data_IF_964427528574
#
_entry.id   IF_964427528574
#
_cell.length_a   1.000
_cell.length_b   1.000
_cell.length_c   1.000
_cell.angle_alpha   90.00
_cell.angle_beta   90.00
_cell.angle_gamma   90.00
#
_symmetry.space_group_name_H-M   'P 1'
#
loop_
_entity.id
_entity.type
_entity.pdbx_description
1 polymer ?
#
# COMPACT_ATOMS: atom_id res chain seq x y z
N UNK A 1 11.12 -53.01 2.84
CA UNK A 1 9.70 -53.33 2.47
C UNK A 1 9.79 -54.66 1.09
N UNK A 2 9.21 -55.29 1.78
CA UNK A 2 9.06 -56.38 0.74
C UNK A 2 7.90 -56.10 -0.40
N UNK A 3 8.16 -57.14 -1.49
CA UNK A 3 7.27 -56.82 -2.76
C UNK A 3 5.33 -56.92 -2.54
N UNK A 4 5.27 -57.77 -1.54
CA UNK A 4 3.87 -57.83 -0.98
C UNK A 4 3.39 -56.46 -0.04
N UNK A 5 4.14 -55.87 0.90
CA UNK A 5 4.34 -54.31 1.20
C UNK A 5 4.14 -53.27 0.27
N UNK A 6 4.78 -53.18 -0.75
CA UNK A 6 4.32 -52.14 -1.56
C UNK A 6 3.34 -52.51 -2.74
N UNK A 7 2.82 -54.05 -2.99
CA UNK A 7 1.45 -53.82 -3.78
C UNK A 7 0.32 -53.56 -2.79
N UNK A 8 0.55 -53.79 -1.31
CA UNK A 8 -0.52 -53.49 -0.26
C UNK A 8 -0.41 -52.01 -0.55
N UNK A 9 0.36 -51.45 -0.32
CA UNK A 9 0.32 -49.41 -0.30
C UNK A 9 -0.05 -49.22 -1.63
N UNK A 10 0.02 -49.82 -2.54
CA UNK A 10 -0.64 -49.38 -3.69
C UNK A 10 -1.94 -49.61 -4.29
N UNK A 11 -2.31 -50.49 -3.22
CA UNK A 11 -4.25 -51.28 -3.71
C UNK A 11 -4.76 -50.28 -2.47
N UNK A 12 -4.51 -50.24 -1.35
CA UNK A 12 -4.86 -49.58 -0.43
C UNK A 12 -4.92 -47.89 -1.02
N UNK A 13 -4.01 -47.05 -1.62
CA UNK A 13 -4.19 -45.89 -1.98
C UNK A 13 -4.88 -45.82 -3.23
N UNK A 14 -4.94 -46.56 -4.13
CA UNK A 14 -6.30 -46.68 -5.32
C UNK A 14 -7.22 -47.07 -4.65
N UNK A 15 -7.52 -48.18 -3.70
CA UNK A 15 -8.99 -48.09 -3.07
C UNK A 15 -9.64 -46.92 -1.72
N UNK A 16 -8.62 -46.21 -1.45
CA UNK A 16 -8.79 -44.83 -1.16
C UNK A 16 -9.45 -43.36 -1.71
N UNK A 17 -8.94 -43.88 -3.18
CA UNK A 17 -9.06 -42.72 -4.06
C UNK A 17 -10.24 -43.30 -5.30
N UNK A 18 -10.16 -44.61 -5.07
CA UNK A 18 -11.84 -44.85 -5.85
C UNK A 18 -12.91 -44.89 -5.27
N UNK A 19 -12.68 -44.62 -3.27
CA UNK A 19 -13.79 -44.50 -2.59
C UNK A 19 -14.17 -42.98 -2.51
N UNK A 20 -12.69 -42.05 -3.01
CA UNK A 20 -13.21 -40.80 -2.53
C UNK A 20 -12.90 -40.42 -1.20
N UNK A 21 -12.07 -41.10 -0.38
CA UNK A 21 -11.91 -41.17 0.78
C UNK A 21 -10.87 -39.52 1.44
N UNK A 22 -10.12 -39.12 1.88
CA UNK A 22 -9.65 -38.18 2.86
C UNK A 22 -8.48 -39.03 2.91
N UNK A 23 -7.56 -38.90 1.62
CA UNK A 23 -6.31 -39.62 1.69
C UNK A 23 -5.32 -39.15 3.08
N UNK A 24 -5.08 -38.00 3.34
CA UNK A 24 -4.55 -37.25 4.42
C UNK A 24 -5.21 -37.49 5.76
N UNK A 25 -4.54 -38.37 6.51
CA UNK A 25 -5.21 -39.17 7.96
C UNK A 25 -4.99 -37.37 8.89
N UNK A 26 -4.40 -36.65 8.88
CA UNK A 26 -4.39 -35.21 9.68
C UNK A 26 -5.20 -34.16 9.00
N UNK A 27 -6.01 -34.26 8.27
CA UNK A 27 -7.40 -33.08 7.42
C UNK A 27 -8.08 -32.93 8.18
N UNK A 28 -8.35 -32.21 8.84
CA UNK A 28 -9.33 -31.54 9.79
C UNK A 28 -10.14 -29.97 8.94
N UNK A 29 -11.67 -29.74 9.36
CA UNK A 29 -12.09 -29.05 9.20
C UNK A 29 -12.08 -27.72 9.38
N UNK A 30 -11.67 -26.68 8.54
CA UNK A 30 -10.80 -25.13 8.80
C UNK A 30 -12.37 -24.97 9.49
N UNK A 31 -11.60 -24.10 10.63
CA UNK A 31 -12.38 -22.75 11.79
C UNK A 31 -12.82 -21.86 11.05
N UNK A 32 -13.78 -21.34 10.46
CA UNK A 32 -14.14 -20.14 9.56
C UNK A 32 -14.58 -18.98 10.61
N UNK A 33 -13.94 -19.28 11.73
CA UNK A 33 -13.77 -18.09 12.52
C UNK A 33 -12.49 -17.46 12.69
N UNK A 34 -11.35 -18.22 11.97
CA UNK A 34 -10.09 -17.59 11.98
C UNK A 34 -9.98 -17.36 10.42
N UNK A 35 -10.92 -17.51 9.62
CA UNK A 35 -11.11 -16.48 8.34
C UNK A 35 -11.21 -14.90 8.19
N UNK A 36 -10.24 -14.36 8.25
CA UNK A 36 -10.03 -13.24 8.10
C UNK A 36 -10.99 -12.16 7.08
N UNK A 37 -10.80 -12.91 5.80
CA UNK A 37 -11.42 -12.73 4.87
C UNK A 37 -13.02 -12.23 5.07
N UNK A 38 -13.93 -13.23 5.25
CA UNK A 38 -15.06 -13.26 5.20
C UNK A 38 -15.87 -11.90 4.99
N UNK A 39 -15.66 -11.08 6.01
CA UNK A 39 -15.68 -9.81 6.23
C UNK A 39 -16.08 -8.82 4.75
N UNK A 40 -15.04 -9.28 3.77
CA UNK A 40 -14.62 -8.70 3.05
C UNK A 40 -14.64 -9.04 1.35
N UNK A 41 -15.73 -10.12 1.25
CA UNK A 41 -16.70 -10.69 0.45
C UNK A 41 -18.00 -10.05 -0.42
N UNK A 42 -18.04 -9.82 -1.17
CA UNK A 42 -19.55 -9.57 -1.78
C UNK A 42 -19.53 -8.03 -1.51
N UNK A 43 -18.56 -7.45 -1.71
CA UNK A 43 -18.64 -5.55 -1.28
C UNK A 43 -18.77 -5.09 -3.23
N UNK A 44 -19.45 -4.20 -3.57
CA UNK A 44 -19.05 -3.15 -4.38
C UNK A 44 -17.79 -2.36 -4.35
N UNK A 45 -17.59 -1.40 -5.55
CA UNK A 45 -16.44 -0.25 -5.15
C UNK A 45 -17.94 0.57 -4.58
N UNK A 46 -18.91 0.84 -4.61
CA UNK A 46 -19.97 1.98 -4.07
C UNK A 46 -20.13 1.05 -2.30
N UNK A 47 -19.39 0.58 -2.22
CA UNK A 47 -19.63 0.21 -0.82
C UNK A 47 -19.07 1.48 0.22
N UNK A 48 -20.47 1.59 1.29
CA UNK A 48 -19.87 2.81 2.27
C UNK A 48 -19.20 2.92 3.18
N UNK A 49 -18.25 3.42 3.27
CA UNK A 49 -16.91 3.71 4.28
C UNK A 49 -16.97 5.01 4.69
N UNK A 50 -16.24 5.18 6.52
CA UNK A 50 -16.10 6.13 7.11
C UNK A 50 -15.27 6.85 6.72
N UNK A 51 -15.52 8.47 5.88
CA UNK A 51 -14.83 8.96 5.16
C UNK A 51 -14.79 10.78 6.11
N UNK A 52 -15.35 10.64 7.03
CA UNK A 52 -14.68 11.51 8.08
C UNK A 52 -13.94 11.27 9.21
N UNK A 53 -13.26 11.95 9.53
CA UNK A 53 -12.37 12.20 10.58
C UNK A 53 -11.98 13.29 11.47
N UNK A 54 -12.23 13.18 12.55
CA UNK A 54 -12.07 14.24 13.64
C UNK A 54 -10.97 15.25 13.51
N UNK A 55 -11.19 16.53 13.36
CA UNK A 55 -10.36 17.67 13.14
C UNK A 55 -9.49 17.64 14.34
N UNK A 56 -9.55 17.54 15.44
CA UNK A 56 -8.93 17.72 16.69
C UNK A 56 -8.00 16.51 16.90
N UNK A 57 -8.44 15.14 16.43
CA UNK A 57 -7.35 13.71 15.77
C UNK A 57 -6.35 14.17 15.02
N UNK A 58 -6.89 15.02 13.86
CA UNK A 58 -6.46 15.44 12.80
C UNK A 58 -5.01 15.79 13.30
N UNK A 59 -5.20 16.85 13.68
CA UNK A 59 -4.08 18.39 14.38
C UNK A 59 -2.94 17.50 15.50
N UNK A 60 -3.91 16.33 16.29
CA UNK A 60 -3.07 16.03 16.80
C UNK A 60 -1.77 14.85 16.35
N UNK A 61 -2.38 14.09 15.36
CA UNK A 61 -1.40 13.21 14.06
C UNK A 61 -0.40 14.43 13.70
N UNK A 62 -0.95 15.64 13.45
CA UNK A 62 0.12 16.30 12.01
C UNK A 62 0.65 16.27 12.71
N UNK A 63 0.75 17.33 13.96
CA UNK A 63 1.84 17.25 15.16
C UNK A 63 2.60 16.52 15.58
N UNK A 64 2.43 15.25 15.41
CA UNK A 64 3.00 14.42 15.78
C UNK A 64 4.29 13.75 14.62
N UNK A 65 3.59 13.37 13.81
CA UNK A 65 4.02 13.13 12.65
C UNK A 65 5.14 14.26 12.14
N UNK A 66 5.09 15.07 12.47
CA UNK A 66 5.98 16.43 12.46
C UNK A 66 6.83 16.34 13.54
N UNK A 67 7.39 15.87 13.97
CA UNK A 67 8.32 15.20 15.63
C UNK A 67 9.19 14.19 15.53
N UNK A 68 10.35 14.90 15.39
CA UNK A 68 11.54 13.18 15.84
C UNK A 68 12.38 14.36 17.17
N UNK A 69 13.57 12.89 18.21
CA UNK A 69 13.90 13.70 18.71
C UNK A 69 15.17 14.66 19.00
N UNK A 70 14.93 15.45 19.19
CA UNK A 70 15.66 16.83 19.36
C UNK A 70 17.63 16.79 19.10
N UNK A 71 17.75 14.88 19.83
CA UNK A 71 19.18 14.49 19.60
C UNK A 71 19.27 14.40 18.21
N UNK A 72 18.10 13.78 17.51
CA UNK A 72 18.42 14.26 15.90
C UNK A 72 18.53 14.81 15.39
N UNK A 73 19.70 15.04 14.60
CA UNK A 73 20.34 15.86 13.14
C UNK A 73 19.76 15.48 12.26
N UNK A 74 18.68 16.40 11.91
CA UNK A 74 18.35 15.99 9.97
C UNK A 74 19.04 16.95 9.38
N UNK A 75 19.72 16.37 7.92
CA UNK A 75 19.99 17.01 6.92
C UNK A 75 19.11 18.30 6.38
N UNK A 76 19.56 19.30 6.30
CA UNK A 76 18.97 20.79 6.01
C UNK A 76 17.71 21.00 5.34
N UNK A 77 17.73 20.33 4.27
CA UNK A 77 16.45 20.14 3.37
C UNK A 77 15.43 19.45 3.66
N UNK A 78 15.67 18.50 4.89
CA UNK A 78 14.53 17.49 5.56
C UNK A 78 14.22 18.58 6.59
N UNK A 79 15.12 18.91 7.56
CA UNK A 79 14.17 19.94 8.48
C UNK A 79 13.65 21.11 7.94
N UNK A 80 13.87 21.58 6.67
CA UNK A 80 12.86 22.51 5.89
C UNK A 80 11.59 22.06 5.64
N UNK A 81 11.61 20.91 4.98
CA UNK A 81 10.54 19.88 4.71
C UNK A 81 9.34 19.71 6.32
N UNK A 82 9.82 19.56 7.06
CA UNK A 82 9.60 19.68 8.52
C UNK A 82 8.44 20.67 9.11
N UNK A 83 9.81 21.37 8.53
CA UNK A 83 9.23 22.86 8.76
C UNK A 83 7.67 23.85 8.35
N UNK A 84 8.07 23.05 7.25
CA UNK A 84 7.02 23.34 6.02
C UNK A 84 5.54 22.64 6.64
N UNK A 85 5.94 21.16 6.91
CA UNK A 85 4.39 20.54 7.36
C UNK A 85 4.06 21.25 8.28
N UNK A 86 4.59 21.73 9.44
CA UNK A 86 4.55 22.34 10.81
C UNK A 86 3.76 23.25 10.50
N UNK A 87 3.92 24.51 9.34
CA UNK A 87 3.26 25.44 9.29
C UNK A 87 1.62 25.11 8.45
N UNK A 88 1.90 24.03 7.85
CA UNK A 88 0.97 23.22 7.25
C UNK A 88 -0.44 23.12 8.31
N UNK A 89 0.05 22.13 9.07
CA UNK A 89 -1.23 21.72 10.16
C UNK A 89 -1.52 22.96 11.06
N UNK A 90 -0.56 24.11 11.02
CA UNK A 90 -0.96 25.28 11.73
C UNK A 90 -1.76 26.36 10.53
N UNK A 91 -1.81 25.61 9.95
CA UNK A 91 -2.82 26.63 8.79
C UNK A 91 -2.12 28.04 7.83
N UNK A 92 -0.99 28.00 8.00
CA UNK A 92 -0.11 29.08 7.33
C UNK A 92 0.25 28.84 6.26
N UNK A 93 0.34 27.34 5.65
CA UNK A 93 0.30 26.67 4.75
C UNK A 93 -0.30 26.04 3.90
N UNK A 94 -0.70 25.62 2.70
CA UNK A 94 -1.64 24.57 2.47
C UNK A 94 -0.47 23.20 2.53
N UNK A 95 -1.43 22.16 2.53
CA UNK A 95 -1.24 21.15 2.62
C UNK A 95 -0.44 20.30 0.80
N UNK A 96 0.48 20.00 1.20
CA UNK A 96 0.96 18.91 0.36
C UNK A 96 1.03 17.92 -0.25
N UNK A 97 1.63 17.06 -1.34
CA UNK A 97 1.48 15.61 -0.97
C UNK A 97 2.13 14.94 -0.43
N UNK A 98 3.45 15.18 0.03
CA UNK A 98 3.83 14.52 1.30
C UNK A 98 3.27 14.79 2.52
N UNK A 99 2.91 15.68 3.12
CA UNK A 99 2.02 15.73 3.91
C UNK A 99 0.26 14.81 3.88
N UNK A 100 -0.44 15.15 2.77
CA UNK A 100 -1.23 14.73 2.73
C UNK A 100 -1.16 12.82 2.80
N UNK A 101 -0.27 12.81 2.24
CA UNK A 101 0.21 11.17 2.14
C UNK A 101 0.36 10.56 3.64
N UNK A 102 1.54 11.56 4.10
CA UNK A 102 2.36 11.31 5.42
C UNK A 102 0.66 10.93 6.19
N UNK A 103 -0.80 12.22 6.13
CA UNK A 103 -2.00 12.27 6.72
C UNK A 103 -2.72 11.17 6.88
N UNK A 104 -3.04 10.46 5.45
CA UNK A 104 -3.50 9.25 5.19
C UNK A 104 -3.05 8.09 6.20
N UNK A 105 -1.49 8.07 5.93
CA UNK A 105 -0.83 6.62 6.97
C UNK A 105 -1.24 7.01 8.24
N UNK A 106 -0.92 8.12 8.66
CA UNK A 106 -1.18 8.37 9.98
C UNK A 106 -2.85 8.52 10.73
N UNK A 107 -3.84 9.02 10.03
CA UNK A 107 -5.04 8.27 10.29
C UNK A 107 -5.52 7.09 10.14
N UNK A 108 -5.09 6.33 9.15
CA UNK A 108 -5.46 5.06 9.50
C UNK A 108 -5.11 4.19 10.61
N UNK A 109 -3.15 4.41 11.06
CA UNK A 109 -2.62 3.66 12.22
C UNK A 109 -3.48 4.07 13.68
N UNK A 110 -4.19 5.54 13.55
CA UNK A 110 -4.28 5.85 14.96
C UNK A 110 -5.91 4.99 15.09
N UNK A 111 -6.36 4.27 13.50
CA UNK A 111 -7.92 3.77 13.16
C UNK A 111 -7.04 1.83 13.71
N UNK A 112 -6.10 1.87 14.21
CA UNK A 112 -5.44 0.52 14.01
C UNK A 112 -5.51 -0.22 12.93
N UNK A 113 -5.54 0.51 11.84
CA UNK A 113 -5.20 -0.20 10.10
C UNK A 113 -3.73 -0.20 10.15
N UNK A 114 -2.91 -1.29 9.81
CA UNK A 114 -1.65 -1.26 9.37
C UNK A 114 -1.00 -0.43 8.22
N UNK A 115 -0.51 -0.20 7.71
CA UNK A 115 0.32 0.45 6.58
C UNK A 115 1.46 -0.94 6.14
N UNK A 116 1.86 -0.87 5.01
CA UNK A 116 3.25 -1.68 4.43
C UNK A 116 3.37 -0.70 3.23
N UNK A 117 4.70 0.21 3.64
CA UNK A 117 5.28 0.73 2.00
C UNK A 117 6.36 0.36 1.92
N UNK A 118 6.35 -0.40 0.35
CA UNK A 118 7.60 -1.35 -0.25
C UNK A 118 7.63 -0.71 -1.46
N UNK A 119 9.03 -0.73 -1.82
CA UNK A 119 9.63 0.06 -3.05
C UNK A 119 11.32 0.45 -3.06
N UNK A 120 11.56 0.99 -4.32
CA UNK A 120 12.83 1.44 -4.08
C UNK A 120 13.05 2.97 -3.58
N UNK A 121 13.59 3.13 -2.72
CA UNK A 121 14.28 4.22 -1.63
C UNK A 121 12.89 5.07 -1.04
N UNK A 122 11.50 3.76 -1.02
CA UNK A 122 10.21 4.57 -0.74
C UNK A 122 10.49 5.10 0.55
N UNK A 123 11.25 4.83 1.85
CA UNK A 123 11.55 5.89 2.84
C UNK A 123 11.77 7.09 3.22
N UNK A 124 12.90 7.76 1.88
CA UNK A 124 13.10 9.16 1.68
C UNK A 124 11.64 9.29 0.81
N UNK A 125 11.65 8.57 -0.11
CA UNK A 125 10.38 8.93 -1.57
C UNK A 125 11.34 8.79 -2.51
N UNK A 126 11.49 8.80 -3.58
CA UNK A 126 12.09 8.59 -5.31
C UNK A 126 12.25 10.14 -5.51
N UNK A 127 10.89 10.97 -5.51
CA UNK A 127 11.13 12.53 -5.57
C UNK A 127 11.63 13.55 -4.37
N UNK A 128 12.35 12.90 -3.32
CA UNK A 128 12.28 13.59 -2.18
C UNK A 128 11.13 14.43 -1.57
N UNK A 129 10.09 13.75 -1.22
CA UNK A 129 8.63 14.21 -0.96
C UNK A 129 8.03 13.60 0.61
N UNK A 130 8.88 12.67 0.68
CA UNK A 130 7.86 11.81 2.14
C UNK A 130 8.82 11.66 3.17
N UNK A 131 9.61 11.85 2.77
CA UNK A 131 10.72 11.12 4.47
C UNK A 131 10.26 10.93 5.32
N UNK A 132 9.40 9.77 5.25
CA UNK A 132 8.61 8.75 6.75
C UNK A 132 10.21 8.30 7.52
N UNK A 133 11.50 7.90 6.41
CA UNK A 133 12.70 7.67 7.37
C UNK A 133 13.16 9.17 7.65
N UNK A 134 13.82 9.51 8.92
CA UNK A 134 14.46 10.50 9.06
C UNK A 134 15.91 10.01 9.48
N UNK A 135 16.83 10.33 8.83
CA UNK A 135 18.22 9.67 8.74
C UNK A 135 19.17 11.02 9.90
N UNK A 136 19.68 10.62 10.81
CA UNK A 136 20.81 11.34 11.45
C UNK A 136 21.92 11.75 10.74
N UNK A 137 22.37 12.47 10.76
CA UNK A 137 23.31 12.96 10.18
C UNK A 137 24.96 12.63 10.86
N UNK A 138 24.64 12.35 12.03
CA UNK A 138 25.84 12.58 13.07
C UNK A 138 26.20 11.05 12.46
N UNK A 139 25.47 10.00 12.33
CA UNK A 139 25.60 8.41 13.08
C UNK A 139 24.77 7.49 12.19
N UNK A 140 23.96 7.94 11.11
CA UNK A 140 23.27 7.40 9.93
C UNK A 140 22.08 6.46 10.99
N UNK A 141 21.67 6.68 11.97
CA UNK A 141 20.39 6.18 12.67
C UNK A 141 19.61 6.84 11.94
N UNK A 142 18.53 6.05 11.53
CA UNK A 142 17.18 6.20 11.25
C UNK A 142 15.82 6.36 12.27
N UNK A 143 14.76 7.05 12.25
CA UNK A 143 14.00 7.37 13.16
C UNK A 143 12.61 7.57 12.37
N UNK A 144 11.52 7.01 12.55
CA UNK A 144 10.19 6.93 11.57
C UNK A 144 9.42 7.54 12.90
N UNK A 145 8.70 8.82 11.99
CA UNK A 145 7.55 9.21 13.53
C UNK A 145 6.06 8.36 13.15
N UNK A 146 5.86 8.09 12.31
CA UNK A 146 4.66 6.98 11.92
C UNK A 146 4.80 6.09 13.18
N UNK A 147 5.79 5.37 13.43
CA UNK A 147 5.38 4.34 14.68
C UNK A 147 5.63 4.75 15.83
N UNK A 148 5.50 6.10 16.36
CA UNK A 148 5.46 6.95 17.40
C UNK A 148 4.21 8.10 17.52
N UNK A 149 3.42 7.95 17.27
CA UNK A 149 1.75 8.50 17.13
C UNK A 149 0.79 8.05 19.02
N UNK A 150 0.85 6.49 19.14
CA UNK A 150 0.63 6.59 20.45
C UNK A 150 1.02 4.82 20.64
N UNK A 151 0.53 4.15 22.01
CA UNK A 151 0.83 3.01 21.77
C UNK A 151 0.06 1.66 21.23
N UNK A 152 -1.12 2.09 21.28
CA UNK A 152 -2.19 1.44 20.33
C UNK A 152 -2.50 1.39 18.68
N UNK A 153 -1.34 2.50 18.30
CA UNK A 153 -1.68 2.61 16.58
C UNK A 153 -1.47 1.43 15.88
N UNK A 154 -2.01 0.98 14.66
CA UNK A 154 -1.58 0.05 13.61
C UNK A 154 0.24 0.15 13.29
N UNK A 155 0.79 -0.78 13.17
CA UNK A 155 1.80 -1.00 12.77
C UNK A 155 2.64 -0.34 11.24
N UNK A 156 3.24 0.52 11.45
CA UNK A 156 3.44 1.15 10.54
C UNK A 156 4.92 0.35 9.69
N UNK A 157 5.37 -0.10 8.62
CA UNK A 157 6.12 -0.67 7.98
C UNK A 157 6.96 -0.02 6.63
N UNK A 158 8.13 0.57 6.56
CA UNK A 158 8.46 0.95 5.32
C UNK A 158 9.68 0.51 4.96
N UNK A 159 9.60 -0.17 3.88
CA UNK A 159 11.12 -0.79 3.45
C UNK A 159 11.60 -0.38 1.95
N UNK A 160 12.85 -0.11 1.95
CA UNK A 160 13.30 0.37 0.97
C UNK A 160 13.67 -1.26 0.37
N UNK A 161 13.57 -1.13 -0.89
CA UNK A 161 13.36 -2.70 -1.81
C UNK A 161 15.31 -2.74 -2.09
N UNK A 162 15.12 -4.01 -2.47
CA UNK A 162 16.36 -4.35 -3.28
C UNK A 162 15.65 -3.86 -4.76
N UNK A 163 16.99 -3.35 -5.76
CA UNK A 163 16.28 -3.42 -6.86
C UNK A 163 15.67 -4.20 -8.07
N UNK A 164 14.60 -4.38 -7.53
CA UNK A 164 14.08 -5.59 -8.40
C UNK A 164 12.50 -5.25 -8.18
N UNK A 165 11.79 -5.05 -9.34
CA UNK A 165 10.88 -4.33 -9.36
C UNK A 165 9.29 -6.17 -9.13
N UNK A 166 9.96 -7.08 -10.09
CA UNK A 166 8.83 -8.29 -10.06
C UNK A 166 8.92 -8.93 -8.75
N UNK A 167 10.05 -9.32 -8.08
CA UNK A 167 10.03 -10.28 -6.94
C UNK A 167 9.26 -9.47 -6.52
N UNK A 168 9.86 -8.12 -5.64
CA UNK A 168 9.10 -7.44 -4.62
C UNK A 168 7.71 -7.37 -5.04
N UNK A 169 7.22 -6.95 -6.19
CA UNK A 169 5.89 -6.80 -6.81
C UNK A 169 4.65 -7.90 -6.33
N UNK A 170 5.36 -9.23 -6.64
CA UNK A 170 4.93 -10.06 -6.42
C UNK A 170 5.11 -10.67 -5.07
N UNK A 171 5.87 -10.43 -4.11
CA UNK A 171 6.78 -10.41 -2.57
C UNK A 171 4.76 -9.80 -2.06
N UNK A 172 4.69 -8.22 -2.59
CA UNK A 172 3.66 -7.44 -1.72
C UNK A 172 2.39 -7.78 -2.25
N UNK A 173 1.78 -8.74 -3.66
CA UNK A 173 0.85 -8.97 -3.49
C UNK A 173 0.57 -10.63 -2.53
N UNK A 174 1.45 -11.44 -2.16
CA UNK A 174 1.48 -12.00 -1.12
C UNK A 174 0.94 -11.83 0.00
N UNK A 175 1.74 -10.59 0.35
CA UNK A 175 0.91 -9.69 1.87
C UNK A 175 -0.20 -9.33 1.72
N UNK A 176 -0.78 -8.62 0.44
CA UNK A 176 -2.29 -8.12 0.44
C UNK A 176 -2.78 -9.16 0.57
N UNK A 177 -2.96 -10.28 0.09
CA UNK A 177 -3.30 -11.30 -0.47
C UNK A 177 -4.14 -12.25 0.80
N UNK A 178 -2.84 -11.83 1.86
CA UNK A 178 -2.95 -13.03 3.25
C UNK A 178 -3.29 -11.89 4.29
N UNK A 179 -3.34 -10.69 4.73
CA UNK A 179 -3.73 -10.03 5.80
C UNK A 179 -4.70 -9.08 4.93
N UNK A 180 -5.74 -9.07 4.97
CA UNK A 180 -6.91 -7.50 4.30
C UNK A 180 -7.16 -6.77 5.29
N UNK A 181 -6.14 -6.47 6.71
CA UNK A 181 -6.46 -5.45 7.61
C UNK A 181 -5.41 -4.55 7.80
N UNK A 182 -4.23 -4.59 6.48
CA UNK A 182 -3.38 -4.33 6.22
C UNK A 182 -2.71 -3.25 4.56
N UNK A 183 -2.86 -2.11 4.58
CA UNK A 183 -2.83 -0.97 3.45
C UNK A 183 -1.24 -1.61 3.04
N UNK A 184 -1.52 -2.33 2.21
CA UNK A 184 -0.24 -3.02 1.46
C UNK A 184 0.17 -1.83 0.23
N UNK A 185 1.01 -1.51 0.19
CA UNK A 185 1.42 -0.29 -0.98
C UNK A 185 2.64 -1.02 -1.70
N UNK A 186 2.99 -0.56 -3.00
CA UNK A 186 4.31 -0.42 -3.89
C UNK A 186 4.43 0.37 -4.48
N UNK A 187 5.55 1.15 -4.32
CA UNK A 187 5.80 2.53 -5.24
C UNK A 187 7.19 2.19 -5.84
N UNK A 188 6.71 1.91 -7.78
CA UNK A 188 7.55 2.48 -8.59
C UNK A 188 8.71 3.28 -8.35
N UNK A 189 9.87 3.13 -8.86
CA UNK A 189 11.24 4.59 -8.74
C UNK A 189 10.37 5.46 -9.75
N UNK A 190 10.03 4.84 -11.12
CA UNK A 190 9.23 5.29 -12.02
C UNK A 190 8.51 4.57 -12.59
N UNK A 191 7.15 5.52 -12.86
CA UNK A 191 5.54 4.40 -13.08
C UNK A 191 6.47 3.49 -14.54
N UNK A 192 7.27 3.82 -15.16
CA UNK A 192 7.66 3.01 -16.88
C UNK A 192 8.09 2.09 -15.78
N UNK A 193 9.09 1.53 -15.25
CA UNK A 193 9.77 0.67 -14.45
C UNK A 193 8.51 -0.81 -13.92
N UNK A 194 7.67 -0.29 -13.64
CA UNK A 194 6.49 -1.20 -13.10
C UNK A 194 6.35 -2.14 -14.38
N UNK A 195 7.11 -1.75 -15.49
CA UNK A 195 7.11 -2.56 -16.66
C UNK A 195 8.49 -4.37 -16.28
N UNK A 196 9.00 -4.15 -15.57
CA UNK A 196 9.75 -4.88 -14.87
C UNK A 196 8.92 -6.67 -14.38
N UNK A 197 7.48 -6.19 -14.22
CA UNK A 197 6.56 -6.89 -13.43
C UNK A 197 5.79 -7.20 -13.63
N UNK A 198 5.42 -7.41 -15.20
CA UNK A 198 4.23 -7.37 -16.14
C UNK A 198 3.58 -8.46 -15.83
N UNK A 199 4.33 -10.02 -15.60
CA UNK A 199 3.60 -10.79 -15.30
C UNK A 199 2.93 -11.39 -13.87
N UNK A 200 3.61 -10.51 -12.95
CA UNK A 200 2.98 -10.12 -11.37
C UNK A 200 1.20 -9.48 -11.74
N UNK A 201 1.07 -8.17 -12.69
CA UNK A 201 0.30 -6.99 -13.12
C UNK A 201 -0.76 -8.52 -13.54
N UNK A 202 -0.60 -8.66 -14.77
CA UNK A 202 -1.25 -9.88 -15.95
C UNK A 202 -2.02 -10.42 -14.86
N UNK A 203 -0.97 -11.28 -14.41
CA UNK A 203 -1.22 -12.77 -14.34
C UNK A 203 -1.61 -12.65 -12.27
N UNK A 204 -1.38 -11.99 -12.10
CA UNK A 204 -1.99 -12.03 -10.47
C UNK A 204 -2.97 -11.12 -10.00
N UNK A 205 -2.43 -9.90 -10.44
CA UNK A 205 -3.18 -8.13 -9.90
C UNK A 205 -4.42 -8.27 -10.58
N UNK A 206 -3.87 -8.22 -11.84
CA UNK A 206 -5.85 -8.00 -12.59
C UNK A 206 -6.77 -9.12 -12.56
N UNK A 207 -5.97 -10.26 -13.00
CA UNK A 207 -6.71 -11.41 -12.76
C UNK A 207 -7.31 -12.61 -11.91
N UNK A 208 -6.77 -11.93 -10.46
CA UNK A 208 -6.80 -12.99 -9.37
C UNK A 208 -7.80 -13.18 -9.02
N UNK A 209 -8.77 -11.93 -8.61
CA UNK A 209 -10.54 -12.58 -8.19
C UNK A 209 -10.95 -13.46 -9.35
N UNK A 210 -11.14 -12.96 -10.63
CA UNK A 210 -11.61 -13.67 -11.79
C UNK A 210 -11.23 -15.13 -11.68
N UNK A 211 -9.71 -15.54 -11.64
CA UNK A 211 -9.42 -17.14 -11.78
C UNK A 211 -9.50 -17.78 -10.32
N UNK A 212 -9.21 -17.19 -9.76
CA UNK A 212 -9.30 -17.90 -8.04
C UNK A 212 -10.05 -17.26 -7.18
N UNK A 213 -10.99 -16.26 -6.98
CA UNK A 213 -11.57 -15.73 -6.05
C UNK A 213 -10.93 -15.26 -5.35
N UNK A 214 -9.55 -14.78 -5.62
CA UNK A 214 -8.71 -14.57 -4.44
C UNK A 214 -8.89 -12.81 -4.58
N UNK A 215 -8.81 -11.98 -3.56
CA UNK A 215 -9.57 -10.75 -3.13
C UNK A 215 -7.66 -10.25 -3.17
N UNK A 216 -7.75 -8.95 -3.16
CA UNK A 216 -6.29 -8.35 -3.26
C UNK A 216 -6.29 -7.01 -2.98
N UNK A 217 -6.22 -6.42 -1.61
CA UNK A 217 -5.82 -4.81 -1.26
C UNK A 217 -4.67 -3.91 -1.78
N UNK A 218 -3.99 -4.47 -2.58
CA UNK A 218 -2.85 -4.03 -3.33
C UNK A 218 -2.46 -2.56 -3.69
N UNK A 219 -2.24 -1.60 -3.45
CA UNK A 219 -2.35 -0.54 -3.89
C UNK A 219 -0.97 -0.18 -4.67
N UNK A 220 -0.74 -0.03 -6.08
CA UNK A 220 0.43 0.22 -6.72
C UNK A 220 0.56 2.18 -7.05
N UNK A 221 1.65 2.30 -6.53
CA UNK A 221 2.12 3.75 -6.56
C UNK A 221 2.79 4.25 -7.72
N UNK A 222 2.26 4.52 -8.92
CA UNK A 222 2.95 4.84 -10.27
C UNK A 222 3.33 6.29 -10.52
N UNK A 223 4.55 6.78 -10.65
CA UNK A 223 4.83 7.89 -10.57
C UNK A 223 4.77 8.21 -12.10
N UNK A 224 3.71 9.29 -12.81
CA UNK A 224 3.83 9.38 -13.96
C UNK A 224 3.77 10.99 -14.25
N UNK A 225 4.16 11.27 -15.58
CA UNK A 225 4.31 12.88 -15.86
C UNK A 225 4.72 13.20 -17.38
N UNK A 226 4.44 13.86 -18.09
CA UNK A 226 5.38 14.12 -19.43
C UNK A 226 5.88 15.38 -18.75
N UNK A 227 7.23 15.25 -18.18
CA UNK A 227 8.13 16.85 -17.71
C UNK A 227 9.36 16.61 -18.56
N UNK A 228 9.53 15.89 -19.62
CA UNK A 228 10.52 15.97 -20.66
C UNK A 228 11.81 14.88 -20.05
N UNK A 229 11.80 14.29 -18.90
CA UNK A 229 13.11 13.63 -17.96
C UNK A 229 13.34 12.49 -19.56
N UNK A 230 12.80 12.32 -20.19
CA UNK A 230 13.13 10.84 -21.42
C UNK A 230 11.78 9.79 -21.33
N UNK A 231 12.10 8.90 -22.37
CA UNK A 231 11.07 8.22 -22.67
C UNK A 231 10.71 7.28 -21.68
N UNK A 232 11.51 6.94 -21.09
CA UNK A 232 11.76 5.57 -19.71
C UNK A 232 11.64 6.42 -18.92
N UNK A 233 10.95 7.69 -18.45
CA UNK A 233 10.85 8.73 -16.92
C UNK A 233 9.93 9.37 -17.06
N UNK A 234 8.58 9.02 -17.82
CA UNK A 234 7.68 9.83 -18.08
C UNK A 234 6.28 9.25 -18.10
N UNK A 235 5.99 7.66 -18.43
CA UNK A 235 4.89 7.54 -18.66
C UNK A 235 5.06 5.97 -17.81
N UNK A 236 3.97 5.85 -17.18
CA UNK A 236 3.41 4.18 -16.35
C UNK A 236 2.79 3.81 -17.47
N UNK A 237 2.29 3.99 -18.71
CA UNK A 237 1.65 3.31 -19.57
C UNK A 237 -0.02 2.92 -19.39
N UNK A 238 -0.64 4.20 -18.74
CA UNK A 238 -2.09 3.91 -18.27
C UNK A 238 -2.65 3.19 -18.94
N UNK A 239 -2.65 3.35 -20.41
CA UNK A 239 -3.53 2.35 -21.34
C UNK A 239 -3.48 0.85 -21.15
N UNK A 240 -2.66 -0.05 -20.92
CA UNK A 240 -2.14 -1.33 -20.40
C UNK A 240 -2.79 -1.23 -19.31
N UNK A 241 -2.78 -0.18 -18.37
CA UNK A 241 -3.60 -0.97 -17.14
C UNK A 241 -5.49 -0.61 -17.51
N UNK A 242 -5.53 -0.40 -18.39
CA UNK A 242 -7.38 0.31 -18.61
C UNK A 242 -7.51 -0.99 -19.48
N UNK A 243 -6.95 -1.36 -20.83
CA UNK A 243 -6.82 -2.71 -20.96
C UNK A 243 -6.85 -3.83 -20.14
N UNK A 244 -6.59 -3.58 -19.16
CA UNK A 244 -6.97 -5.15 -18.07
C UNK A 244 -8.06 -5.15 -17.63
N UNK A 245 -8.36 -3.55 -17.36
CA UNK A 245 -9.66 -3.22 -16.64
C UNK A 245 -11.16 -4.09 -17.13
N UNK A 246 -11.52 -5.51 -16.35
CA UNK A 246 -12.63 -6.03 -16.84
C UNK A 246 -13.75 -6.32 -15.77
N UNK A 247 -15.13 -5.78 -16.07
CA UNK A 247 -15.82 -6.49 -14.57
C UNK A 247 -15.49 -5.97 -13.13
N UNK A 248 -14.87 -4.67 -13.19
CA UNK A 248 -14.25 -3.90 -11.88
C UNK A 248 -13.47 -4.81 -10.95
N UNK A 249 -12.48 -5.38 -11.85
CA UNK A 249 -11.21 -6.31 -11.43
C UNK A 249 -10.39 -4.99 -10.58
N UNK A 250 -10.07 -4.21 -10.98
CA UNK A 250 -9.07 -3.04 -10.92
C UNK A 250 -9.60 -2.00 -10.63
N UNK A 251 -9.05 -0.72 -10.06
CA UNK A 251 -9.55 0.63 -9.86
C UNK A 251 -8.29 1.41 -10.11
N UNK A 252 -8.81 1.95 -11.50
CA UNK A 252 -7.36 2.77 -12.04
C UNK A 252 -7.50 4.27 -11.79
N UNK A 253 -6.99 5.29 -10.90
CA UNK A 253 -7.22 6.44 -10.69
C UNK A 253 -6.03 7.53 -11.05
N UNK A 254 -6.33 8.55 -11.27
CA UNK A 254 -5.45 9.67 -11.30
C UNK A 254 -5.42 11.11 -10.42
N UNK A 255 -4.89 11.12 -9.11
CA UNK A 255 -5.49 12.22 -8.23
C UNK A 255 -4.43 13.77 -8.81
N UNK A 256 -5.03 14.52 -8.60
CA UNK A 256 -4.80 15.50 -8.74
C UNK A 256 -4.72 16.73 -7.42
N UNK A 257 -4.86 16.51 -6.41
CA UNK A 257 -4.65 17.12 -5.49
C UNK A 257 -4.14 16.17 -4.18
N UNK A 258 -3.63 16.65 -3.29
CA UNK A 258 -3.45 16.08 -1.95
C UNK A 258 -4.36 15.56 -0.94
N UNK A 259 -5.48 16.03 -1.03
CA UNK A 259 -6.77 15.94 -0.78
C UNK A 259 -7.62 14.26 -1.32
N UNK A 260 -7.30 14.33 -2.83
CA UNK A 260 -7.42 12.88 -3.55
C UNK A 260 -6.69 12.06 -2.92
N UNK A 261 -5.33 12.04 -2.76
CA UNK A 261 -4.56 10.88 -2.26
C UNK A 261 -4.82 10.53 -0.60
N UNK A 262 -5.15 11.33 -0.16
CA UNK A 262 -5.72 11.32 1.35
C UNK A 262 -7.22 10.36 1.32
N UNK A 263 -7.82 10.45 0.70
CA UNK A 263 -9.25 10.31 0.76
C UNK A 263 -8.62 8.41 -0.23
N UNK A 264 -8.08 8.40 -1.09
CA UNK A 264 -7.81 7.36 -1.62
C UNK A 264 -7.33 6.43 -1.22
N UNK A 265 -6.38 6.57 -0.61
CA UNK A 265 -5.58 5.70 0.53
C UNK A 265 -6.58 5.14 1.72
N UNK A 266 -7.09 6.34 2.22
CA UNK A 266 -8.33 5.75 3.22
C UNK A 266 -8.96 4.59 2.80
N UNK A 267 -9.84 5.18 1.61
CA UNK A 267 -10.94 4.81 0.52
C UNK A 267 -10.34 2.84 0.88
N UNK A 268 -9.07 2.83 0.17
CA UNK A 268 -8.75 1.97 0.28
C UNK A 268 -8.60 0.16 0.75
N UNK A 269 -8.18 1.03 2.36
CA UNK A 269 -8.27 0.58 3.46
C UNK A 269 -9.58 0.08 4.43
N UNK A 270 -10.07 1.41 4.67
CA UNK A 270 -11.60 1.21 5.21
C UNK A 270 -12.83 0.85 4.64
N UNK A 271 -12.91 0.88 3.15
CA UNK A 271 -13.99 0.16 2.23
C UNK A 271 -13.67 -1.60 2.47
N UNK A 272 -14.98 -2.14 2.81
CA UNK A 272 -15.02 -3.31 3.27
C UNK A 272 -14.70 -4.43 1.76
N UNK A 273 -14.50 -3.55 0.42
CA UNK A 273 -13.86 -4.20 -0.84
C UNK A 273 -12.71 -4.15 -0.89
N UNK A 274 -11.43 -5.41 -1.16
CA UNK A 274 -10.13 -5.39 -1.37
C UNK A 274 -10.15 -6.26 -2.90
N UNK A 275 -9.89 -4.74 -3.57
CA UNK A 275 -9.63 -5.08 -5.23
C UNK A 275 -8.03 -4.06 -5.31
N UNK A 276 -7.64 -4.77 -6.21
CA UNK A 276 -6.29 -3.69 -6.53
C UNK A 276 -6.59 -1.96 -7.18
N UNK A 277 -5.29 -1.27 -6.83
CA UNK A 277 -5.56 0.24 -6.85
C UNK A 277 -4.06 0.75 -7.66
N UNK A 278 -4.92 1.11 -8.87
CA UNK A 278 -3.81 1.81 -9.65
C UNK A 278 -3.39 3.30 -9.27
N UNK A 279 -2.20 3.95 -8.62
CA UNK A 279 -2.53 5.29 -8.53
C UNK A 279 -1.60 5.80 -9.53
N UNK A 280 -1.61 6.62 -10.79
CA UNK A 280 -0.85 7.54 -11.17
C UNK A 280 -0.72 8.66 -10.86
N UNK A 281 0.44 9.16 -10.23
CA UNK A 281 0.32 10.33 -9.80
C UNK A 281 1.39 11.39 -10.40
N UNK A 282 0.87 12.69 -10.77
CA UNK A 282 2.15 13.32 -11.62
C UNK A 282 3.00 13.71 -10.29
N UNK A 283 4.54 13.76 -11.32
CA UNK A 283 5.74 13.71 -10.04
C UNK A 283 5.76 15.66 -10.36
N UNK A 284 5.40 15.89 -10.97
CA UNK A 284 4.71 17.42 -10.77
C UNK A 284 4.49 17.55 -9.25
N UNK A 285 3.42 17.19 -8.92
CA UNK A 285 2.29 17.50 -7.74
C UNK A 285 3.60 17.08 -6.49
N UNK A 286 4.44 16.40 -6.72
CA UNK A 286 5.25 15.86 -5.17
C UNK A 286 6.21 16.79 -4.72
N UNK A 287 6.56 18.59 -6.06
CA UNK A 287 7.18 19.51 -6.06
C UNK A 287 6.48 20.50 -5.94
N UNK A 288 5.54 20.98 -6.91
CA UNK A 288 4.72 22.07 -7.16
C UNK A 288 3.60 22.76 -6.16
N UNK A 289 3.99 23.82 -5.74
CA UNK A 289 2.62 23.98 -5.10
C UNK A 289 1.58 24.49 -5.95
N UNK A 290 1.19 24.18 -7.11
CA UNK A 290 0.29 24.31 -7.87
C UNK A 290 -0.49 22.47 -7.98
N UNK A 291 -1.10 22.28 -6.74
CA UNK A 291 -2.06 21.44 -6.12
C UNK A 291 -2.39 21.23 -4.50
N UNK A 292 -1.71 22.25 -3.87
CA UNK A 292 -1.55 22.43 -2.54
C UNK A 292 -3.62 22.71 -2.54
N UNK A 293 -3.79 22.11 -1.01
CA UNK A 293 -5.39 22.05 -0.68
C UNK A 293 -5.38 22.54 0.65
N UNK A 294 -6.12 23.34 0.83
CA UNK A 294 -7.06 23.83 2.26
C UNK A 294 -8.29 22.93 3.12
N UNK A 295 -8.04 22.11 3.79
CA UNK A 295 -8.89 21.16 4.22
C UNK A 295 -9.24 22.23 5.40
N UNK A 296 -10.55 23.11 4.65
CA UNK A 296 -11.07 24.21 5.51
C UNK A 296 -12.82 22.95 5.81
N UNK A 297 -12.96 21.96 5.12
CA UNK A 297 -13.84 21.31 5.58
C UNK A 297 -13.59 19.51 5.54
N UNK A 298 -13.34 19.03 6.30
CA UNK A 298 -13.57 17.15 6.30
C UNK A 298 -15.15 17.00 6.33
N UNK A 299 -16.03 17.38 5.38
CA UNK A 299 -17.64 16.78 4.91
C UNK A 299 -17.59 15.60 4.36
#
# INVERSE_FOLDING_TARGET
>A
MTEEQVTEMANDYRDALDNGDRVVSEWREMDTAKMDWLQYLNYDWTAPYESKFSQERFLTLAKRVCEYPESLRAHPRVEKIYNDRKAMYQGEKLLDWGMAETMAYATLLDEGVNVRLSGEDAGRGTFFHRHAVVHNQNDGTGYVPLTHLHANQGRFEVWDSVLSEESVLAFEYGYATTDPKTLTIWEAQFGDFANGAQIVIDQFISSGEQKWGRMCGLVMLLPHGYEGQGPEHSSARLERYLQLCAEQNMQVCVPSTPAQVYHMLRRQSLRKMRRPFDCHFPKIFTTSSIGSVQFRRVD
#
